data_IF_781187290648
#
_entry.id   IF_781187290648
#
_cell.length_a   1.000
_cell.length_b   1.000
_cell.length_c   1.000
_cell.angle_alpha   90.00
_cell.angle_beta   90.00
_cell.angle_gamma   90.00
#
_symmetry.space_group_name_H-M   'P 1'
#
loop_
_entity.id
_entity.type
_entity.pdbx_description
1 polymer ?
#
# COMPACT_ATOMS: atom_id res chain seq x y z
N UNK A 1 -35.05 0.64 14.53
CA UNK A 1 -33.90 0.78 14.85
C UNK A 1 -33.13 -1.01 14.50
N UNK A 2 -32.08 -0.42 13.83
CA UNK A 2 -31.22 -1.72 12.99
C UNK A 2 -30.48 -2.33 14.02
N UNK A 3 -30.24 -3.33 15.02
CA UNK A 3 -29.48 -3.63 15.49
C UNK A 3 -27.95 -3.72 15.05
N UNK A 4 -26.84 -3.18 15.18
CA UNK A 4 -25.73 -3.49 14.63
C UNK A 4 -25.11 -4.51 14.97
N UNK A 5 -25.12 -5.84 14.58
CA UNK A 5 -24.59 -7.01 14.83
C UNK A 5 -23.56 -7.11 15.59
N UNK A 6 -23.14 -6.74 16.74
CA UNK A 6 -21.95 -6.92 16.89
C UNK A 6 -20.47 -8.14 16.42
N UNK A 7 -19.75 -7.67 15.94
CA UNK A 7 -18.66 -8.66 15.39
C UNK A 7 -18.20 -9.05 16.18
N UNK A 8 -18.78 -10.35 17.22
CA UNK A 8 -18.20 -11.39 18.16
C UNK A 8 -16.46 -11.30 17.76
N UNK A 9 -15.99 -10.81 19.15
CA UNK A 9 -14.55 -11.06 19.05
C UNK A 9 -14.42 -12.57 19.56
N UNK A 10 -14.50 -13.39 18.85
CA UNK A 10 -14.32 -14.35 18.70
C UNK A 10 -13.48 -14.56 18.46
N UNK A 11 -12.09 -14.67 19.88
CA UNK A 11 -10.72 -14.34 19.56
C UNK A 11 -9.86 -15.16 18.76
N UNK A 12 -10.38 -15.39 17.81
CA UNK A 12 -9.94 -16.45 16.69
C UNK A 12 -8.55 -15.76 16.17
N UNK A 13 -7.40 -15.53 16.86
CA UNK A 13 -5.84 -15.14 15.87
C UNK A 13 -6.44 -15.43 14.54
N UNK A 14 -6.44 -14.85 13.38
CA UNK A 14 -6.39 -15.09 12.04
C UNK A 14 -4.97 -15.12 12.00
N UNK A 15 -4.33 -16.05 12.10
CA UNK A 15 -3.20 -16.07 11.90
C UNK A 15 -2.33 -15.62 10.29
N UNK A 16 -1.80 -14.71 10.10
CA UNK A 16 -1.28 -14.35 8.78
C UNK A 16 -1.52 -15.60 8.11
N UNK A 17 -1.56 -15.46 6.70
CA UNK A 17 -1.32 -16.38 5.74
C UNK A 17 0.39 -16.33 5.36
N UNK A 18 1.10 -17.27 5.37
CA UNK A 18 2.27 -17.21 4.98
C UNK A 18 2.56 -17.02 3.50
N UNK A 19 3.17 -16.16 3.11
CA UNK A 19 3.44 -15.60 1.84
C UNK A 19 2.60 -14.47 1.31
N UNK A 20 2.09 -13.70 2.45
CA UNK A 20 1.62 -12.38 1.98
C UNK A 20 2.84 -11.33 1.41
N UNK A 21 3.09 -10.97 0.42
CA UNK A 21 3.70 -9.55 -0.32
C UNK A 21 3.98 -8.46 0.38
N UNK A 22 5.13 -8.12 1.52
CA UNK A 22 5.09 -6.63 2.13
C UNK A 22 4.74 -5.65 0.91
N UNK A 23 3.38 -4.95 1.30
CA UNK A 23 2.69 -3.83 0.10
C UNK A 23 2.97 -2.75 0.42
N UNK A 24 4.07 -2.34 1.81
CA UNK A 24 3.99 -0.83 1.76
C UNK A 24 5.17 -0.32 0.66
N UNK A 25 5.03 0.89 0.12
CA UNK A 25 5.96 1.71 -0.86
C UNK A 25 6.27 2.66 -0.56
N UNK A 26 6.76 3.24 -1.23
CA UNK A 26 7.45 5.09 -1.43
C UNK A 26 6.39 5.69 -2.37
N UNK A 27 5.83 6.32 -2.54
CA UNK A 27 4.58 6.60 -3.16
C UNK A 27 5.54 8.56 -3.95
N UNK A 28 6.34 8.20 -5.28
CA UNK A 28 5.78 9.53 -5.77
C UNK A 28 5.16 10.55 -6.43
N UNK A 29 4.53 11.74 -6.44
CA UNK A 29 3.51 11.83 -7.04
C UNK A 29 4.35 12.78 -8.23
N UNK A 30 4.91 13.64 -8.47
CA UNK A 30 5.47 14.14 -9.50
C UNK A 30 7.10 13.50 -9.88
N UNK A 31 7.57 14.11 -10.79
CA UNK A 31 8.83 13.73 -11.44
C UNK A 31 9.95 14.91 -11.39
N UNK A 32 9.27 15.83 -10.26
CA UNK A 32 9.91 16.96 -9.64
C UNK A 32 9.83 17.32 -8.30
N UNK A 33 9.09 16.83 -7.78
CA UNK A 33 8.94 16.82 -6.47
C UNK A 33 9.83 15.93 -5.61
N UNK A 34 10.19 16.04 -5.16
CA UNK A 34 11.37 15.50 -3.84
C UNK A 34 10.84 14.83 -3.25
N UNK A 35 9.74 14.98 -2.86
CA UNK A 35 8.97 14.14 -1.27
C UNK A 35 8.58 13.03 -2.02
N UNK A 36 8.90 11.64 -1.38
CA UNK A 36 8.14 10.07 -1.77
C UNK A 36 7.42 10.16 0.03
N UNK A 37 6.41 9.82 -0.39
CA UNK A 37 5.31 9.58 0.60
C UNK A 37 4.84 7.74 1.06
N UNK A 38 5.10 7.72 2.24
CA UNK A 38 4.83 6.11 2.46
C UNK A 38 3.58 5.98 2.19
N UNK A 39 3.26 4.76 1.47
CA UNK A 39 1.89 4.39 0.89
C UNK A 39 1.51 2.61 1.37
N UNK A 40 0.44 2.00 1.00
CA UNK A 40 0.02 0.79 1.02
C UNK A 40 -0.66 0.72 -0.28
N UNK A 41 -0.19 -0.69 -0.90
CA UNK A 41 -0.91 -0.97 -1.89
C UNK A 41 -1.75 -1.81 -1.24
N UNK A 42 -3.13 -1.82 -2.19
CA UNK A 42 -4.32 -2.24 -2.00
C UNK A 42 -4.47 -3.62 -2.99
N UNK A 43 -4.40 -3.21 -4.33
CA UNK A 43 -4.36 -4.05 -5.21
C UNK A 43 -3.95 -3.35 -6.65
N UNK A 44 -3.19 -4.43 -7.59
CA UNK A 44 -2.38 -4.27 -8.99
C UNK A 44 -3.55 -4.32 -9.74
N UNK A 45 -3.44 -3.54 -11.11
CA UNK A 45 -4.37 -3.99 -12.01
C UNK A 45 -3.52 -3.81 -13.56
N UNK A 46 -3.34 -4.34 -14.03
CA UNK A 46 -2.76 -4.13 -15.62
C UNK A 46 -3.47 -3.22 -16.71
N UNK A 47 -2.69 -2.38 -17.51
CA UNK A 47 -3.37 -1.07 -18.26
C UNK A 47 -2.60 -1.24 -19.45
N UNK A 48 -2.91 -0.61 -20.24
CA UNK A 48 -1.92 -0.74 -21.73
C UNK A 48 -0.87 -0.21 -21.79
N UNK A 49 -0.46 1.19 -21.08
CA UNK A 49 0.23 1.49 -20.87
C UNK A 49 1.61 0.65 -19.71
N UNK A 50 0.84 -0.04 -18.81
CA UNK A 50 2.17 -1.15 -17.86
C UNK A 50 1.35 -1.32 -16.53
N UNK A 51 1.63 -2.17 -15.47
CA UNK A 51 1.47 -1.52 -14.24
C UNK A 51 0.94 -0.78 -13.50
N UNK A 52 -0.40 -0.59 -13.16
CA UNK A 52 -0.89 0.75 -11.69
C UNK A 52 -1.08 -0.26 -10.62
N UNK A 53 -1.08 0.23 -9.51
CA UNK A 53 -1.59 -0.16 -8.56
C UNK A 53 -2.15 1.31 -7.67
N UNK A 54 -3.43 0.71 -6.62
CA UNK A 54 -4.53 1.53 -6.15
C UNK A 54 -3.66 1.20 -4.49
N UNK A 55 -3.28 2.85 -4.56
CA UNK A 55 -2.55 2.98 -3.66
C UNK A 55 -3.47 3.82 -2.58
N UNK A 56 -3.05 3.68 -1.20
CA UNK A 56 -3.91 4.41 0.15
C UNK A 56 -2.36 5.08 0.49
N UNK A 57 -2.53 6.39 0.71
CA UNK A 57 -1.23 7.23 1.20
C UNK A 57 -1.56 8.59 1.93
N UNK A 58 -0.72 9.48 2.14
CA UNK A 58 -1.39 10.24 2.61
C UNK A 58 -0.42 11.79 2.40
N UNK A 59 -0.43 12.06 1.53
CA UNK A 59 0.23 13.55 1.10
C UNK A 59 0.29 14.78 1.78
N UNK A 60 1.50 15.78 1.78
CA UNK A 60 1.68 16.76 2.74
C UNK A 60 2.80 15.96 4.12
N UNK A 61 3.50 17.19 4.82
CA UNK A 61 4.14 16.70 6.38
C UNK A 61 3.17 15.75 6.96
N UNK A 62 4.54 14.90 7.70
CA UNK A 62 3.85 13.79 8.36
C UNK A 62 2.61 14.37 9.84
N UNK A 63 1.80 14.04 9.43
CA UNK A 63 0.63 14.22 10.62
C UNK A 63 -0.45 15.17 9.93
N UNK A 64 0.15 16.04 8.54
CA UNK A 64 -0.39 16.88 7.91
C UNK A 64 -0.99 16.18 6.75
N UNK A 65 -2.56 16.39 6.67
CA UNK A 65 -2.99 15.98 5.05
C UNK A 65 -4.39 14.89 5.77
N UNK A 66 -4.84 14.57 4.09
CA UNK A 66 -5.74 13.74 4.44
C UNK A 66 -5.53 12.18 3.46
N UNK A 67 -5.70 10.87 3.95
CA UNK A 67 -6.01 9.59 3.39
C UNK A 67 -6.42 10.02 1.68
N UNK A 68 -6.12 9.42 1.32
CA UNK A 68 -6.17 9.30 -0.12
C UNK A 68 -5.73 7.87 -1.17
N UNK A 69 -7.26 7.45 -1.58
CA UNK A 69 -6.74 6.09 -2.79
C UNK A 69 -6.61 6.58 -4.21
N UNK A 70 -5.29 6.57 -4.75
CA UNK A 70 -5.37 6.47 -6.08
C UNK A 70 -4.65 5.30 -7.33
N UNK A 71 -4.89 5.04 -8.40
CA UNK A 71 -3.84 4.85 -9.12
C UNK A 71 -2.54 5.31 -9.94
N UNK A 72 -1.95 4.33 -9.15
CA UNK A 72 -0.25 5.12 -9.40
C UNK A 72 0.10 4.15 -10.18
N UNK A 73 0.91 4.38 -11.27
CA UNK A 73 2.15 4.02 -12.23
C UNK A 73 2.70 2.57 -11.37
N UNK A 74 3.47 1.69 -11.74
CA UNK A 74 4.25 1.09 -11.38
C UNK A 74 5.58 1.58 -10.70
N UNK A 75 6.27 2.59 -11.98
CA UNK A 75 7.28 3.19 -12.13
C UNK A 75 7.91 4.22 -11.06
N UNK A 76 7.09 5.16 -10.16
CA UNK A 76 6.59 6.01 -9.18
C UNK A 76 6.54 5.03 -8.06
N UNK A 77 6.19 3.88 -7.78
CA UNK A 77 6.09 3.00 -6.52
C UNK A 77 7.82 2.40 -6.32
N UNK A 78 8.06 2.63 -5.29
CA UNK A 78 9.23 1.93 -4.68
C UNK A 78 8.90 1.14 -3.45
N UNK A 79 9.73 -0.55 -2.98
CA UNK A 79 9.48 -0.95 -1.87
C UNK A 79 9.98 -0.26 -0.60
N UNK A 80 9.08 -0.08 0.63
CA UNK A 80 9.67 0.71 1.39
C UNK A 80 10.50 -0.22 2.18
N UNK A 81 10.86 -1.31 2.15
CA UNK A 81 12.15 -1.82 2.60
C UNK A 81 13.02 -1.85 2.00
N UNK A 82 14.42 -2.94 2.78
CA UNK A 82 15.63 -2.98 1.79
C UNK A 82 15.37 -3.92 0.91
N UNK A 83 15.95 -4.29 -0.10
CA UNK A 83 15.57 -5.14 -1.24
C UNK A 83 15.75 -6.82 0.08
N UNK A 84 14.66 -7.85 -0.18
CA UNK A 84 15.04 -9.35 0.09
C UNK A 84 16.37 -10.04 -0.20
N UNK A 85 16.61 -10.48 0.88
CA UNK A 85 18.29 -10.88 0.30
C UNK A 85 18.50 -11.81 -0.95
N UNK A 86 19.58 -12.03 -1.82
CA UNK A 86 19.19 -12.74 -2.60
C UNK A 86 18.97 -14.35 -2.40
N UNK A 87 18.02 -14.50 -2.99
CA UNK A 87 17.61 -16.30 -2.89
C UNK A 87 19.01 -16.97 -3.31
N UNK A 88 19.30 -17.71 -2.19
CA UNK A 88 20.96 -18.35 -2.41
C UNK A 88 20.29 -19.70 -2.93
N UNK A 89 20.87 -20.44 -3.97
CA UNK A 89 20.77 -21.24 -4.87
C UNK A 89 21.37 -22.33 -4.12
#
# INVERSE_FOLDING_TARGET
MGTNRRYGSDGRAVEPRDGGAVRHVWVSLSRYEADAYPGLVIEWRRESQGWVARVAFVPGKQGEGTLVEQWVEAKRLRPAGPPPPPLVE
#
